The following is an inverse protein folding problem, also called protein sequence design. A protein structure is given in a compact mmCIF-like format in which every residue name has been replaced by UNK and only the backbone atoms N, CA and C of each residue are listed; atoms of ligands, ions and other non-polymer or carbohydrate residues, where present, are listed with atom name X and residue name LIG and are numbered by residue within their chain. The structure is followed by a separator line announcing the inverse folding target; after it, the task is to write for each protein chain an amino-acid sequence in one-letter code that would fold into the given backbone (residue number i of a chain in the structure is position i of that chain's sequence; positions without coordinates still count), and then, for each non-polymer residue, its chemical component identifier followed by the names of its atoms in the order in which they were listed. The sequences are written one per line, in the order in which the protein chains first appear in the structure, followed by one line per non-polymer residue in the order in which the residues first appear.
data_IF_040817334525
#
_entry.id   IF_040817334525
#
_cell.length_a   1.000
_cell.length_b   1.000
_cell.length_c   1.000
_cell.angle_alpha   90.00
_cell.angle_beta   90.00
_cell.angle_gamma   90.00
#
_symmetry.space_group_name_H-M   'P 1'
#
loop_
_entity.id
_entity.type
_entity.pdbx_description
1 polymer ?
#
# COMPACT_ATOMS: atom_id res chain seq x y z
N UNK A 1 -10.07 14.06 -8.66
CA UNK A 1 -11.31 12.90 -8.35
C UNK A 1 -11.19 12.62 -6.71
N UNK A 2 -12.17 12.76 -6.16
CA UNK A 2 -12.06 12.38 -4.62
C UNK A 2 -12.66 10.72 -4.55
N UNK A 3 -11.21 10.18 -4.77
CA UNK A 3 -11.58 8.69 -5.24
C UNK A 3 -12.33 7.58 -3.96
N UNK A 4 -12.31 8.08 -2.71
CA UNK A 4 -13.12 7.34 -2.03
C UNK A 4 -14.69 7.67 -1.18
N UNK A 5 -15.58 7.54 -1.72
CA UNK A 5 -16.68 7.66 -1.03
C UNK A 5 -17.35 6.55 -0.41
N UNK A 6 -18.18 7.12 0.43
CA UNK A 6 -18.56 5.61 1.45
C UNK A 6 -20.04 5.84 1.35
N UNK A 7 -20.76 5.30 1.85
CA UNK A 7 -22.16 4.78 2.32
C UNK A 7 -22.96 5.49 2.88
N UNK A 8 -21.97 6.41 3.69
CA UNK A 8 -22.89 7.50 4.69
C UNK A 8 -22.98 8.74 3.99
N UNK A 9 -21.33 9.27 2.94
CA UNK A 9 -21.45 10.31 2.36
C UNK A 9 -22.52 10.15 1.11
N UNK A 10 -22.19 9.35 0.61
CA UNK A 10 -23.44 8.75 -0.78
C UNK A 10 -24.36 7.55 -0.38
N UNK A 11 -25.28 7.70 0.15
CA UNK A 11 -26.09 6.23 -0.16
C UNK A 11 -26.43 5.64 -1.38
N UNK A 12 -26.69 4.37 -1.21
CA UNK A 12 -26.60 3.98 -2.59
C UNK A 12 -25.21 3.64 -3.53
N UNK A 13 -24.10 4.29 -3.03
CA UNK A 13 -23.04 4.38 -3.71
C UNK A 13 -22.83 3.43 -4.10
N UNK A 14 -21.65 2.33 -3.73
CA UNK A 14 -21.61 1.37 -3.72
C UNK A 14 -22.24 0.13 -4.82
N UNK A 15 -23.92 -0.28 -4.26
CA UNK A 15 -24.57 -0.90 -5.40
C UNK A 15 -24.49 0.05 -7.28
N UNK A 16 -24.43 1.07 -6.84
CA UNK A 16 -24.53 1.81 -8.02
C UNK A 16 -22.92 1.77 -8.77
N UNK A 17 -21.82 2.62 -8.05
CA UNK A 17 -20.85 1.30 -8.34
C UNK A 17 -20.23 0.11 -8.78
N UNK A 18 -20.40 -0.73 -7.93
CA UNK A 18 -20.56 -2.04 -8.29
C UNK A 18 -21.48 -2.10 -9.95
N UNK A 19 -22.18 -2.10 -9.86
CA UNK A 19 -22.93 -2.02 -11.42
C UNK A 19 -22.62 -1.07 -12.56
N UNK A 20 -22.95 -0.41 -11.81
CA UNK A 20 -22.46 0.79 -13.53
C UNK A 20 -20.85 0.61 -13.37
N UNK A 21 -19.63 0.27 -12.97
CA UNK A 21 -18.37 0.19 -13.02
C UNK A 21 -17.77 -1.23 -12.86
N UNK A 22 -18.79 -1.95 -12.22
CA UNK A 22 -18.07 -3.68 -12.48
C UNK A 22 -18.86 -4.40 -12.80
N UNK A 23 -20.28 -4.30 -13.40
CA UNK A 23 -21.22 -5.38 -14.13
C UNK A 23 -20.06 -6.43 -14.95
N UNK A 24 -20.69 -7.14 -15.46
CA UNK A 24 -20.05 -8.55 -16.65
C UNK A 24 -19.67 -7.93 -17.44
N UNK A 25 -18.53 -8.51 -17.97
CA UNK A 25 -18.25 -7.81 -19.10
C UNK A 25 -17.66 -6.30 -19.20
N UNK A 26 -17.08 -5.99 -18.23
CA UNK A 26 -16.85 -4.90 -17.77
C UNK A 26 -14.74 -4.85 -17.79
N UNK A 27 -14.27 -4.38 -18.67
CA UNK A 27 -12.80 -4.39 -18.64
C UNK A 27 -12.14 -3.09 -17.66
N UNK A 28 -11.34 -3.73 -17.14
CA UNK A 28 -9.93 -3.39 -16.32
C UNK A 28 -8.44 -2.96 -17.08
N UNK A 29 -7.87 -2.13 -16.97
CA UNK A 29 -6.32 -2.19 -17.19
C UNK A 29 -5.87 -2.74 -15.84
N UNK A 30 -4.95 -3.38 -15.88
CA UNK A 30 -4.14 -4.01 -14.77
C UNK A 30 -2.61 -3.16 -14.77
N UNK A 31 -2.59 -2.98 -13.05
CA UNK A 31 -1.21 -2.44 -12.90
C UNK A 31 -0.53 -3.50 -12.13
N UNK A 32 0.45 -3.29 -12.38
CA UNK A 32 1.40 -3.59 -10.73
C UNK A 32 3.29 -2.84 -10.85
N UNK A 33 3.06 -2.60 -9.92
CA UNK A 33 4.85 -2.02 -9.45
C UNK A 33 4.87 -0.81 -10.49
N UNK A 34 3.35 0.12 -10.66
CA UNK A 34 3.94 1.47 -11.46
C UNK A 34 3.32 0.90 -13.01
N UNK A 35 3.75 -0.31 -13.15
CA UNK A 35 3.43 -0.42 -14.86
C UNK A 35 2.15 -1.56 -15.18
N UNK A 36 1.82 -1.03 -16.17
CA UNK A 36 0.70 -1.83 -17.18
C UNK A 36 1.14 -3.26 -17.31
N UNK A 37 0.26 -3.93 -17.08
CA UNK A 37 0.43 -5.70 -17.07
C UNK A 37 -0.16 -6.54 -17.86
N UNK A 38 -1.67 -5.91 -18.14
CA UNK A 38 -2.72 -6.86 -18.33
C UNK A 38 -3.51 -5.96 -18.48
N UNK A 39 -5.17 -7.22 -18.79
CA UNK A 39 -6.33 -7.02 -18.32
C UNK A 39 -7.06 -7.66 -17.74
N UNK A 40 -8.04 -6.81 -16.94
CA UNK A 40 -9.55 -8.03 -16.24
C UNK A 40 -10.60 -7.90 -16.88
N UNK A 41 -11.41 -8.64 -17.08
CA UNK A 41 -12.45 -9.19 -17.45
C UNK A 41 -13.73 -9.33 -16.46
N UNK A 42 -14.88 -8.61 -16.29
CA UNK A 42 -15.35 -9.36 -14.68
C UNK A 42 -16.32 -10.34 -15.72
N UNK A 43 -16.93 -10.97 -14.81
CA UNK A 43 -17.55 -12.17 -14.98
C UNK A 43 -18.50 -12.44 -13.76
N UNK A 44 -18.31 -12.02 -12.76
CA UNK A 44 -19.26 -12.07 -11.51
C UNK A 44 -19.06 -11.01 -10.67
N UNK A 45 -20.13 -10.49 -9.66
CA UNK A 45 -19.96 -9.55 -8.65
C UNK A 45 -20.78 -9.59 -7.79
N UNK A 46 -19.85 -9.62 -6.70
CA UNK A 46 -20.62 -9.71 -4.99
C UNK A 46 -19.83 -8.72 -4.00
N UNK A 47 -19.51 -9.19 -2.71
CA UNK A 47 -19.37 -8.30 -1.81
C UNK A 47 -18.70 -9.08 -0.90
N UNK A 48 -17.50 -8.05 -0.57
CA UNK A 48 -15.92 -8.53 0.28
C UNK A 48 -16.62 -8.07 1.91
N UNK A 49 -16.99 -8.85 2.72
CA UNK A 49 -17.09 -8.03 3.85
C UNK A 49 -16.20 -8.42 5.08
N UNK A 50 -14.61 -9.17 4.24
CA UNK A 50 -13.67 -8.72 4.80
C UNK A 50 -12.96 -7.68 5.67
N UNK A 51 -13.39 -6.53 4.54
CA UNK A 51 -12.85 -4.92 4.79
C UNK A 51 -14.19 -4.50 6.00
N UNK A 52 -13.27 -3.75 6.95
CA UNK A 52 -13.78 -3.23 7.99
C UNK A 52 -15.53 -2.31 7.81
N UNK A 53 -15.44 -1.94 5.87
CA UNK A 53 -16.32 -1.55 5.17
C UNK A 53 -16.41 -2.21 4.50
N UNK A 54 -17.81 -2.99 4.17
CA UNK A 54 -17.60 -3.76 2.73
C UNK A 54 -17.87 -3.31 1.41
N UNK A 55 -17.33 -3.80 1.02
CA UNK A 55 -16.68 -3.40 -0.56
C UNK A 55 -17.30 -4.19 -2.18
N UNK A 56 -17.26 -3.64 -2.83
CA UNK A 56 -17.60 -4.67 -4.04
C UNK A 56 -16.42 -5.68 -4.85
N UNK A 57 -16.57 -6.33 -4.84
CA UNK A 57 -15.86 -7.53 -5.31
C UNK A 57 -16.50 -8.23 -6.74
N UNK A 58 -15.54 -8.43 -7.12
CA UNK A 58 -15.45 -8.60 -8.85
C UNK A 58 -14.97 -9.91 -8.94
N UNK A 59 -14.77 -10.88 -9.91
CA UNK A 59 -14.44 -12.27 -9.82
C UNK A 59 -14.15 -12.34 -11.75
N UNK A 60 -13.64 -13.08 -12.06
CA UNK A 60 -13.34 -13.18 -13.49
C UNK A 60 -11.94 -13.29 -14.48
N UNK A 61 -11.86 -12.79 -15.38
CA UNK A 61 -10.62 -13.73 -16.14
C UNK A 61 -9.62 -12.65 -16.57
N UNK A 62 -8.39 -12.89 -15.87
CA UNK A 62 -7.21 -12.19 -15.86
C UNK A 62 -6.04 -12.37 -17.49
N UNK A 63 -5.84 -11.63 -18.17
CA UNK A 63 -4.91 -11.68 -19.09
C UNK A 63 -3.82 -10.53 -18.85
N UNK A 64 -2.41 -11.52 -18.66
CA UNK A 64 -1.01 -10.92 -18.66
C UNK A 64 -0.23 -10.42 -19.59
N UNK A 65 0.68 -9.99 -19.95
CA UNK A 65 2.32 -9.90 -19.80
C UNK A 65 3.19 -11.00 -20.13
N UNK A 66 3.68 -12.18 -20.58
CA UNK A 66 4.18 -12.98 -20.36
C UNK A 66 5.54 -12.50 -19.07
N UNK A 67 5.70 -11.27 -19.11
CA UNK A 67 6.82 -10.73 -17.97
C UNK A 67 5.96 -10.47 -16.49
N UNK A 68 4.42 -10.29 -16.61
CA UNK A 68 4.27 -10.27 -15.55
C UNK A 68 3.35 -11.60 -14.78
N UNK A 69 3.17 -12.67 -15.46
CA UNK A 69 3.27 -14.00 -15.20
C UNK A 69 3.41 -14.27 -13.58
N UNK A 70 4.22 -14.02 -13.12
CA UNK A 70 4.30 -14.39 -11.37
C UNK A 70 3.51 -13.13 -10.58
N UNK A 71 3.24 -12.32 -10.80
CA UNK A 71 2.49 -11.22 -10.66
C UNK A 71 1.21 -11.74 -9.95
N UNK A 72 0.91 -11.62 -8.45
CA UNK A 72 -0.63 -12.35 -8.09
C UNK A 72 -1.33 -11.20 -7.51
N UNK A 73 -1.03 -9.64 -7.66
CA UNK A 73 -2.02 -8.82 -6.91
C UNK A 73 -1.54 -7.80 -7.87
N UNK A 74 -2.65 -7.00 -8.41
CA UNK A 74 -3.14 -5.56 -9.16
C UNK A 74 -3.56 -4.77 -8.70
N UNK A 75 -3.30 -3.07 -9.24
CA UNK A 75 -4.40 -2.46 -8.78
C UNK A 75 -5.07 -2.61 -10.67
N UNK A 76 -6.02 -2.19 -10.55
CA UNK A 76 -7.65 -2.68 -11.23
C UNK A 76 -8.21 -1.61 -12.07
N UNK A 77 -7.76 -0.64 -13.00
CA UNK A 77 -8.25 0.80 -13.19
C UNK A 77 -9.72 0.23 -14.50
N UNK A 78 -10.64 0.91 -14.71
CA UNK A 78 -11.56 0.95 -15.49
C UNK A 78 -11.11 1.62 -16.94
N UNK A 79 -10.86 0.65 -17.66
CA UNK A 79 -10.56 0.88 -19.30
C UNK A 79 -10.92 2.25 -19.50
N UNK A 80 -12.19 3.02 -19.33
CA UNK A 80 -12.39 4.43 -19.41
C UNK A 80 -11.56 5.60 -18.78
N UNK A 81 -10.71 5.35 -17.51
CA UNK A 81 -10.15 6.07 -16.84
C UNK A 81 -8.50 5.73 -17.27
N UNK A 82 -8.02 4.85 -18.25
CA UNK A 82 -6.84 4.49 -18.32
C UNK A 82 -5.97 4.95 -19.23
N UNK A 83 -6.75 6.14 -20.38
CA UNK A 83 -5.72 6.56 -21.22
C UNK A 83 -5.21 7.90 -20.84
N UNK A 84 -5.66 7.95 -19.33
CA UNK A 84 -4.99 9.36 -18.83
C UNK A 84 -3.44 8.41 -18.03
N UNK A 85 -3.64 7.66 -17.88
CA UNK A 85 -2.36 6.89 -16.67
C UNK A 85 -1.37 6.61 -17.80
N UNK A 86 -0.37 7.04 -17.44
CA UNK A 86 0.76 7.24 -18.32
C UNK A 86 1.86 5.73 -18.07
N UNK A 87 2.24 5.11 -18.21
CA UNK A 87 3.09 3.55 -18.26
C UNK A 87 4.23 3.14 -19.22
N UNK A 88 5.23 3.10 -17.76
CA UNK A 88 6.53 2.42 -18.49
C UNK A 88 6.28 0.46 -18.64
N UNK A 89 7.61 0.27 -19.11
CA UNK A 89 7.45 -1.64 -19.21
C UNK A 89 7.46 -1.86 -18.43
N UNK A 90 6.53 -3.09 -18.23
CA UNK A 90 7.13 -3.82 -16.30
C UNK A 90 8.43 -4.53 -16.43
N UNK A 91 8.84 -3.99 -15.73
CA UNK A 91 10.10 -4.74 -14.85
C UNK A 91 10.10 -5.37 -13.31
N UNK A 92 10.13 -7.19 -13.45
CA UNK A 92 9.80 -7.64 -11.73
C UNK A 92 11.01 -7.17 -11.07
N UNK A 93 10.53 -6.49 -10.20
CA UNK A 93 11.97 -5.91 -9.21
C UNK A 93 11.95 -7.02 -8.50
N UNK A 94 13.33 -7.37 -7.60
CA UNK A 94 13.86 -8.67 -6.89
C UNK A 94 14.35 -8.17 -6.18
N UNK A 95 14.01 -8.05 -5.00
CA UNK A 95 15.02 -8.30 -3.77
C UNK A 95 16.54 -8.91 -3.57
N UNK A 96 17.13 -7.00 -3.16
CA UNK A 96 18.46 -7.68 -3.09
C UNK A 96 18.77 -7.98 -1.61
N UNK A 97 19.55 -8.31 -1.20
CA UNK A 97 20.44 -8.31 -0.32
C UNK A 97 20.67 -7.30 1.37
N UNK A 98 20.76 -6.19 0.31
CA UNK A 98 21.15 -4.75 0.76
C UNK A 98 19.99 -4.52 0.67
N UNK A 99 18.80 -4.04 0.38
CA UNK A 99 17.69 -3.76 0.73
C UNK A 99 16.90 -4.27 1.73
N UNK A 100 17.39 -5.62 2.10
CA UNK A 100 16.92 -6.60 3.44
C UNK A 100 17.22 -6.36 4.33
N UNK A 101 18.84 -5.57 4.14
CA UNK A 101 19.61 -5.30 5.60
C UNK A 101 19.17 -4.08 6.16
N UNK A 102 18.97 -2.64 4.95
CA UNK A 102 18.38 -1.09 5.16
C UNK A 102 17.57 -1.38 5.83
N UNK A 103 16.32 -2.46 5.81
CA UNK A 103 14.78 -2.20 6.50
C UNK A 103 15.30 -3.03 7.73
N UNK A 104 16.03 -3.80 8.16
CA UNK A 104 16.86 -4.32 9.67
C UNK A 104 17.13 -2.45 10.62
N UNK A 105 17.65 -2.48 9.48
CA UNK A 105 18.99 -0.90 9.89
C UNK A 105 18.05 0.32 10.43
N UNK A 106 17.04 0.40 9.29
CA UNK A 106 16.43 1.54 9.79
C UNK A 106 15.17 1.31 10.91
N UNK A 107 14.99 -0.15 10.75
CA UNK A 107 13.89 -0.52 12.19
C UNK A 107 14.92 -0.07 13.72
N UNK A 108 16.18 -0.65 13.44
CA UNK A 108 17.05 -0.73 14.59
C UNK A 108 17.44 0.78 15.36
N UNK A 109 17.06 2.01 13.72
CA UNK A 109 17.37 3.66 14.58
C UNK A 109 15.90 3.99 14.78
N UNK A 110 14.65 3.65 14.49
CA UNK A 110 13.42 4.17 14.90
C UNK A 110 12.56 3.71 16.22
N UNK A 111 12.58 2.29 16.15
CA UNK A 111 12.27 1.77 17.22
C UNK A 111 12.79 2.41 18.78
N UNK A 112 14.16 2.40 18.76
CA UNK A 112 14.21 3.65 19.80
C UNK A 112 13.32 4.58 20.49
N UNK A 113 14.25 5.16 19.10
CA UNK A 113 13.29 6.89 18.86
C UNK A 113 11.95 7.15 19.44
N UNK A 114 11.44 5.76 18.72
CA UNK A 114 10.02 5.99 18.98
C UNK A 114 9.06 5.31 20.78
N UNK A 115 10.89 5.01 21.34
CA UNK A 115 9.96 4.46 22.44
C UNK A 115 9.57 2.70 22.39
N UNK A 116 9.54 2.35 21.30
CA UNK A 116 9.04 1.54 21.19
C UNK A 116 9.58 -0.17 22.59
N UNK A 117 9.39 -1.16 22.27
CA UNK A 117 9.63 -2.45 22.99
C UNK A 117 10.28 -3.03 22.02
N UNK A 118 12.01 -3.45 22.14
CA UNK A 118 12.57 -3.73 20.92
C UNK A 118 12.38 -5.21 20.86
N UNK A 119 12.36 -5.95 19.87
CA UNK A 119 12.19 -7.09 19.53
C UNK A 119 13.12 -8.34 19.93
N UNK A 120 13.42 -9.28 20.45
CA UNK A 120 14.25 -10.05 20.54
C UNK A 120 14.93 -10.54 19.32
N UNK A 121 14.19 -10.79 18.35
CA UNK A 121 14.58 -10.73 16.75
C UNK A 121 14.15 -10.16 15.76
N UNK A 122 15.16 -9.23 15.11
CA UNK A 122 14.73 -8.38 14.24
C UNK A 122 14.08 -8.79 12.66
N UNK A 123 14.62 -10.04 12.45
CA UNK A 123 14.45 -10.92 11.42
C UNK A 123 12.69 -11.28 11.95
N UNK A 124 12.40 -12.26 12.87
CA UNK A 124 11.35 -12.56 12.92
C UNK A 124 10.06 -11.60 12.91
N UNK A 125 10.50 -10.04 13.95
CA UNK A 125 9.37 -9.38 14.27
C UNK A 125 9.35 -8.88 12.49
N UNK A 126 10.09 -9.27 11.57
CA UNK A 126 9.41 -8.43 10.21
C UNK A 126 8.69 -9.24 8.90
N UNK A 127 7.48 -9.22 9.70
CA UNK A 127 6.20 -9.45 8.97
C UNK A 127 6.56 -9.11 7.90
N UNK A 128 6.49 -8.62 6.95
CA UNK A 128 6.47 -7.79 5.62
C UNK A 128 7.55 -6.89 4.95
N UNK A 129 8.05 -7.28 4.11
CA UNK A 129 9.16 -6.20 3.03
C UNK A 129 8.58 -6.50 1.15
N UNK A 130 8.74 -5.26 0.65
CA UNK A 130 8.31 -5.24 -0.63
C UNK A 130 9.04 -3.96 -1.17
N UNK A 131 9.98 -4.38 -2.26
CA UNK A 131 10.75 -3.06 -2.72
C UNK A 131 10.18 -2.84 -3.98
N UNK A 132 10.35 -1.46 -4.12
CA UNK A 132 9.55 -0.76 -5.31
C UNK A 132 10.48 0.39 -5.65
N UNK A 133 9.99 0.51 -7.03
CA UNK A 133 10.33 1.67 -7.48
C UNK A 133 9.92 2.90 -7.73
N UNK A 134 10.20 3.83 -7.21
CA UNK A 134 9.26 4.86 -7.30
C UNK A 134 9.86 6.01 -9.04
N UNK A 135 8.20 6.53 -9.16
CA UNK A 135 8.53 7.15 -10.78
C UNK A 135 9.86 7.76 -10.97
N UNK A 136 10.15 8.74 -10.26
CA UNK A 136 12.10 9.35 -10.88
C UNK A 136 12.95 8.44 -10.56
N UNK A 137 12.54 7.57 -10.31
CA UNK A 137 13.77 5.83 -10.49
C UNK A 137 14.07 5.87 -9.23
N UNK A 138 14.09 6.15 -7.62
CA UNK A 138 14.48 6.17 -6.77
C UNK A 138 14.51 4.49 -6.65
N UNK A 139 15.26 3.68 -5.57
CA UNK A 139 14.96 2.66 -4.97
C UNK A 139 13.87 2.89 -3.78
N UNK A 140 13.18 2.18 -3.26
CA UNK A 140 12.16 1.81 -2.28
C UNK A 140 12.05 0.86 -1.48
N UNK A 141 11.80 0.68 -0.25
CA UNK A 141 11.63 -0.30 0.46
C UNK A 141 10.42 -0.19 1.22
N UNK A 142 9.15 -0.78 1.42
CA UNK A 142 7.98 -0.87 2.26
C UNK A 142 8.06 -1.84 3.36
N UNK A 143 8.24 -2.04 4.26
CA UNK A 143 8.37 -2.81 5.42
C UNK A 143 7.96 -2.93 6.49
N UNK A 144 7.41 -3.77 6.95
CA UNK A 144 6.31 -4.11 8.21
C UNK A 144 7.12 -4.68 9.49
N UNK A 145 6.68 -4.26 10.96
CA UNK A 145 7.46 -5.23 11.87
C UNK A 145 6.26 -5.04 12.85
N UNK A 146 6.18 -6.50 13.10
CA UNK A 146 5.09 -6.46 14.14
C UNK A 146 5.69 -7.40 15.40
N UNK A 147 5.60 -6.69 16.47
CA UNK A 147 5.92 -7.65 18.07
C UNK A 147 4.86 -7.94 18.44
N UNK A 148 5.19 -9.43 18.74
CA UNK A 148 4.15 -9.94 19.91
C UNK A 148 2.92 -10.45 18.76
N UNK A 149 2.74 -10.35 17.81
CA UNK A 149 1.62 -10.44 17.32
C UNK A 149 1.80 -11.55 15.19
N UNK A 150 0.91 -10.90 14.50
CA UNK A 150 1.00 -11.71 13.15
C UNK A 150 0.76 -10.90 12.36
N UNK A 151 0.92 -10.79 10.87
CA UNK A 151 0.57 -9.77 9.83
C UNK A 151 -0.63 -10.27 9.03
N UNK A 152 -1.54 -10.73 10.20
CA UNK A 152 -3.13 -11.39 9.65
C UNK A 152 -4.22 -10.46 10.43
N UNK A 153 -5.39 -10.86 9.69
CA UNK A 153 -6.84 -10.46 10.44
C UNK A 153 -6.87 -11.53 11.74
N UNK A 154 -6.74 -10.97 13.27
CA UNK A 154 -6.78 -11.58 14.51
C UNK A 154 -6.89 -10.39 15.23
N UNK A 155 -7.59 -10.90 16.86
CA UNK A 155 -7.10 -10.28 18.01
C UNK A 155 -6.29 -9.76 17.91
N UNK A 156 -6.22 -8.73 19.03
CA UNK A 156 -4.35 -7.95 19.37
C UNK A 156 -4.05 -8.65 21.02
N UNK A 157 -2.72 -9.28 20.48
CA UNK A 157 -1.72 -10.05 21.31
C UNK A 157 -1.55 -8.77 22.64
N UNK A 158 -1.79 -8.60 23.85
CA UNK A 158 -1.61 -8.36 24.88
C UNK A 158 -0.22 -7.56 25.05
N UNK A 159 0.36 -6.10 24.83
CA UNK A 159 1.13 -5.26 24.49
C UNK A 159 2.14 -5.43 23.27
N UNK A 160 1.11 -5.60 22.31
CA UNK A 160 1.66 -6.11 20.92
C UNK A 160 2.16 -4.18 19.76
N UNK A 161 2.83 -4.76 19.07
CA UNK A 161 2.44 -3.60 18.04
C UNK A 161 3.02 -3.59 16.61
N UNK A 162 2.56 -2.76 15.76
CA UNK A 162 3.42 -2.58 14.48
C UNK A 162 4.13 -1.12 14.29
N UNK A 163 5.48 -1.59 13.44
CA UNK A 163 6.19 -0.63 12.49
C UNK A 163 6.03 -0.78 11.15
N UNK A 164 5.06 -0.21 10.63
CA UNK A 164 5.19 -0.06 9.19
C UNK A 164 6.57 1.37 8.73
N UNK A 165 7.17 1.16 7.72
CA UNK A 165 8.03 2.36 7.49
C UNK A 165 8.34 2.29 5.32
N UNK A 166 8.41 3.30 5.35
CA UNK A 166 8.85 3.43 3.73
C UNK A 166 10.27 4.26 4.09
N UNK A 167 11.15 3.45 3.14
CA UNK A 167 12.78 3.89 3.27
C UNK A 167 12.90 4.10 1.57
N UNK A 168 13.63 5.27 1.35
CA UNK A 168 13.66 5.38 0.15
C UNK A 168 15.32 6.33 0.23
N UNK A 169 16.24 5.95 -1.15
CA UNK A 169 17.44 5.54 -1.30
C UNK A 169 17.63 6.77 -1.58
N UNK A 170 18.63 7.51 -1.04
CA UNK A 170 19.52 9.29 -1.24
C UNK A 170 18.99 9.29 -3.20
N UNK A 171 19.30 8.39 -3.99
CA UNK A 171 19.96 8.40 -5.43
C UNK A 171 19.40 7.19 -6.04
N UNK A 172 19.54 7.65 -7.54
CA UNK A 172 19.05 6.66 -8.51
C UNK A 172 20.84 5.57 -8.85
N UNK A 173 20.59 4.58 -8.23
CA UNK A 173 21.71 4.29 -8.87
C UNK A 173 22.15 4.24 -10.27
N UNK A 174 23.15 4.09 -10.89
CA UNK A 174 23.61 3.90 -12.25
C UNK A 174 23.13 2.15 -12.54
N UNK A 175 22.97 2.47 -13.87
CA UNK A 175 22.40 1.13 -14.49
C UNK A 175 23.39 -0.55 -14.32
N UNK A 176 22.97 -1.24 -13.30
CA UNK A 176 23.80 -2.65 -12.56
C UNK A 176 24.36 -2.22 -11.47
N UNK A 177 24.09 -1.46 -10.81
CA UNK A 177 24.96 -1.11 -9.61
C UNK A 177 23.99 -1.06 -8.69
N UNK A 178 24.43 -1.50 -7.42
CA UNK A 178 23.42 -1.77 -6.20
C UNK A 178 24.18 -0.38 -5.40
N UNK A 179 23.37 -0.11 -4.41
CA UNK A 179 23.44 0.80 -3.12
C UNK A 179 23.85 0.24 -2.22
N UNK A 180 24.86 1.23 -1.53
CA UNK A 180 25.00 0.85 0.03
C UNK A 180 23.67 1.20 0.99
N UNK A 181 23.53 0.12 2.26
CA UNK A 181 22.62 -0.17 2.99
C UNK A 181 22.58 1.63 3.58
N UNK A 182 23.83 2.18 3.71
CA UNK A 182 23.56 3.71 4.03
C UNK A 182 22.76 4.76 3.43
N UNK A 183 22.64 4.32 2.32
CA UNK A 183 22.38 5.30 1.03
C UNK A 183 20.74 5.36 1.12
N UNK A 184 19.89 4.77 2.08
CA UNK A 184 18.66 4.45 3.07
C UNK A 184 18.27 5.26 3.42
N UNK A 185 16.71 6.32 3.73
CA UNK A 185 16.92 6.65 4.89
C UNK A 185 15.24 6.43 4.96
N UNK A 186 14.66 6.61 5.95
CA UNK A 186 13.33 6.25 6.85
C UNK A 186 12.08 7.52 5.99
N UNK A 187 11.61 7.54 4.81
CA UNK A 187 10.72 8.36 4.26
C UNK A 187 9.62 8.81 5.28
N UNK A 188 8.90 7.66 5.83
CA UNK A 188 7.63 7.86 6.66
C UNK A 188 7.99 6.34 7.38
N UNK A 189 6.97 6.62 8.58
CA UNK A 189 6.49 5.92 9.81
C UNK A 189 5.23 5.70 9.90
N UNK A 190 4.54 4.45 10.44
CA UNK A 190 3.63 4.53 10.95
C UNK A 190 3.77 3.51 11.94
N UNK A 191 3.62 3.66 13.61
CA UNK A 191 3.89 2.99 14.32
C UNK A 191 2.09 2.97 15.02
N UNK A 192 2.12 1.81 15.81
CA UNK A 192 0.77 2.05 16.27
C UNK A 192 0.55 0.40 17.31
N UNK A 193 0.47 1.25 18.27
CA UNK A 193 0.24 0.00 19.77
C UNK A 193 -0.90 -0.80 19.72
N UNK A 194 -1.10 -1.71 19.94
CA UNK A 194 -2.32 -2.68 20.21
C UNK A 194 -3.29 -1.99 20.98
N UNK A 195 -2.54 -2.12 22.32
CA UNK A 195 -3.31 -1.17 23.25
C UNK A 195 -4.07 -0.01 23.36
N UNK A 196 -3.42 0.91 22.79
CA UNK A 196 -4.05 2.37 22.78
C UNK A 196 -4.66 2.61 21.19
N UNK A 197 -4.53 2.19 20.32
CA UNK A 197 -4.84 2.38 18.86
C UNK A 197 -5.45 1.08 18.61
N UNK A 198 -5.81 -0.25 19.30
CA UNK A 198 -6.27 -1.39 18.21
C UNK A 198 -4.86 -1.98 17.48
N UNK A 199 -5.28 -3.04 17.03
CA UNK A 199 -4.35 -3.56 16.30
C UNK A 199 -4.50 -3.24 14.92
N UNK A 200 -3.87 -2.59 14.22
CA UNK A 200 -3.82 -2.05 12.41
C UNK A 200 -2.24 -2.40 12.32
N UNK A 201 -1.88 -3.63 11.50
CA UNK A 201 -0.95 -3.82 10.84
C UNK A 201 -0.59 -3.72 9.26
N UNK A 202 -0.04 -2.30 8.85
CA UNK A 202 -0.29 -1.97 7.08
C UNK A 202 0.46 -3.47 6.73
N UNK A 203 0.50 -3.33 5.33
CA UNK A 203 1.53 -4.05 4.48
C UNK A 203 1.33 -3.49 3.21
N UNK A 204 2.18 -3.53 2.13
CA UNK A 204 2.50 -3.02 0.96
C UNK A 204 0.96 -4.17 0.20
N UNK A 205 0.49 -3.00 -0.36
CA UNK A 205 -0.26 -3.60 -1.61
C UNK A 205 0.19 -3.24 -3.04
N UNK A 206 -0.56 -2.27 -3.28
CA UNK A 206 0.42 -1.63 -4.36
C UNK A 206 1.21 -0.46 -4.68
N UNK A 207 1.43 0.60 -5.68
CA UNK A 207 1.44 1.74 -6.03
C UNK A 207 1.15 2.26 -7.48
N UNK A 208 0.91 3.51 -7.58
CA UNK A 208 0.67 3.94 -8.83
C UNK A 208 0.91 6.11 -8.77
N UNK A 209 0.93 6.61 -9.25
CA UNK A 209 0.49 7.74 -9.93
C UNK A 209 -1.28 7.70 -10.26
N UNK A 210 -2.13 7.63 -9.49
CA UNK A 210 -3.51 7.51 -9.90
C UNK A 210 -4.27 8.94 -10.09
N UNK A 211 -3.66 9.99 -9.57
CA UNK A 211 -4.26 11.26 -10.09
C UNK A 211 -3.58 12.26 -11.09
N UNK A 212 -2.39 12.04 -10.93
CA UNK A 212 -1.22 12.20 -12.27
C UNK A 212 -0.56 13.26 -11.71
N UNK A 213 -0.77 13.75 -10.36
CA UNK A 213 0.27 14.72 -9.70
C UNK A 213 1.51 14.47 -10.21
N UNK A 214 2.18 13.45 -10.58
CA UNK A 214 3.63 13.08 -10.89
C UNK A 214 4.57 12.70 -9.24
N UNK A 215 3.58 12.66 -8.22
CA UNK A 215 3.75 12.00 -6.94
C UNK A 215 3.26 10.45 -7.21
N UNK A 216 4.28 9.79 -5.92
CA UNK A 216 3.27 8.57 -6.35
C UNK A 216 2.57 8.53 -4.87
N UNK A 217 1.23 7.56 -5.04
CA UNK A 217 0.34 7.11 -4.11
C UNK A 217 1.22 5.33 -3.44
N UNK A 218 1.16 5.00 -2.30
CA UNK A 218 1.13 3.82 -2.06
C UNK A 218 -0.05 3.10 -1.51
N UNK A 219 -0.83 2.30 -2.24
CA UNK A 219 -1.38 1.56 -1.53
C UNK A 219 -1.17 0.70 -0.68
N UNK A 220 -2.01 0.61 1.00
CA UNK A 220 -1.47 -0.50 1.79
C UNK A 220 -2.88 -1.09 2.27
N UNK A 221 -2.66 -2.50 2.48
CA UNK A 221 -3.94 -3.20 2.96
C UNK A 221 -3.31 -3.39 4.64
N UNK A 222 -4.34 -2.85 5.49
CA UNK A 222 -4.17 -2.84 6.67
C UNK A 222 -4.75 -3.70 7.86
N UNK A 223 -4.28 -4.77 8.62
CA UNK A 223 -4.52 -6.03 9.26
C UNK A 223 -5.11 -5.43 10.68
N UNK A 224 -6.29 -5.88 10.93
CA UNK A 224 -7.44 -5.39 11.60
C UNK A 224 -7.30 -6.66 12.97
N UNK A 225 -8.17 -5.78 13.67
CA UNK A 225 -8.61 -7.12 14.78
C UNK A 225 -9.73 -8.11 14.69
N UNK A 226 -10.51 -7.58 13.32
CA UNK A 226 -11.67 -8.54 13.06
C UNK A 226 -11.58 -7.78 11.35
N UNK A 227 -11.30 -7.25 10.48
CA UNK A 227 -11.46 -7.20 9.54
C UNK A 227 -10.66 -5.89 9.11
N UNK A 228 -10.20 -6.15 7.63
CA UNK A 228 -9.03 -5.39 7.31
C UNK A 228 -9.36 -3.99 6.26
N UNK A 229 -8.55 -3.17 5.72
CA UNK A 229 -8.25 -1.90 5.51
C UNK A 229 -7.89 -1.25 4.81
N UNK A 230 -8.31 -0.18 4.13
CA UNK A 230 -7.09 0.81 3.10
C UNK A 230 -6.85 1.43 3.25
N UNK A 231 -5.53 1.79 3.45
CA UNK A 231 -4.69 3.26 3.91
C UNK A 231 -3.84 3.77 2.37
N UNK A 232 -4.09 4.61 2.59
CA UNK A 232 -2.85 4.90 1.84
C UNK A 232 -1.85 6.37 1.60
N UNK A 233 -0.38 5.99 1.79
CA UNK A 233 0.54 6.98 1.88
C UNK A 233 1.29 7.64 0.37
N UNK A 234 1.17 8.88 0.38
CA UNK A 234 1.16 9.71 -0.81
C UNK A 234 2.89 10.69 -0.13
N UNK A 235 3.39 10.71 -1.06
CA UNK A 235 4.33 12.04 -1.00
C UNK A 235 4.20 13.20 -1.57
N UNK A 236 4.12 14.08 -0.92
CA UNK A 236 3.54 16.01 -0.73
C UNK A 236 4.48 16.05 -0.72
N UNK A 237 5.62 16.62 -1.74
CA UNK A 237 6.60 18.05 -2.07
C UNK A 237 7.60 16.60 -1.36
N UNK A 238 8.48 16.80 0.18
CA UNK A 238 9.41 16.58 -0.02
C UNK A 238 8.99 15.61 1.09
N UNK A 239 7.68 15.54 1.67
CA UNK A 239 7.31 14.51 2.57
C UNK A 239 6.42 13.57 2.23
N UNK A 240 6.37 12.39 3.17
CA UNK A 240 5.42 11.43 2.65
C UNK A 240 4.75 11.20 3.67
N UNK A 241 2.84 11.57 3.52
CA UNK A 241 2.18 11.35 4.77
C UNK A 241 0.75 10.56 4.18
N UNK A 242 0.13 10.45 5.16
CA UNK A 242 -0.85 9.22 5.25
C UNK A 242 -2.19 9.94 4.79
N UNK A 243 -2.48 10.23 3.84
CA UNK A 243 -3.82 11.02 3.01
C UNK A 243 -4.93 10.04 2.80
N UNK A 244 -5.06 9.13 3.04
CA UNK A 244 -6.24 8.72 3.11
C UNK A 244 -6.33 7.18 4.43
N UNK A 245 -7.17 6.87 5.08
CA UNK A 245 -7.59 5.56 5.64
C UNK A 245 -9.15 5.82 5.53
N UNK A 246 -9.92 3.79 5.31
CA UNK A 246 -10.89 3.65 5.81
C UNK A 246 -11.01 3.99 7.28
N UNK A 247 -12.28 4.71 7.68
CA UNK A 247 -12.98 5.13 8.67
C UNK A 247 -13.22 3.75 9.54
N UNK A 248 -12.78 2.96 9.90
CA UNK A 248 -12.89 1.48 10.38
C UNK A 248 -13.02 1.88 12.27
N UNK A 249 -14.32 2.60 12.38
CA UNK A 249 -14.63 3.14 13.81
C UNK A 249 -13.85 3.87 14.10
N UNK A 250 -12.95 4.21 13.69
CA UNK A 250 -12.16 5.80 14.03
C UNK A 250 -13.00 6.75 12.52
N UNK A 251 -12.61 8.18 13.47
CA UNK A 251 -12.97 8.91 12.89
C UNK A 251 -11.27 9.48 11.69
N UNK A 252 -12.05 10.08 9.67
CA UNK A 252 -11.11 9.55 9.12
C UNK A 252 -10.06 10.65 9.29
N UNK A 253 -8.37 10.38 9.36
CA UNK A 253 -7.31 11.54 9.60
C UNK A 253 -7.88 12.69 9.29
N UNK A 254 -7.71 14.33 9.80
CA UNK A 254 -7.76 15.31 9.18
C UNK A 254 -6.69 15.37 8.12
N UNK A 255 -7.31 15.09 6.68
CA UNK A 255 -6.41 16.08 5.98
C UNK A 255 -5.95 17.37 5.95
N UNK A 256 -4.84 17.79 6.71
CA UNK A 256 -4.37 19.27 6.47
C UNK A 256 -4.79 19.95 4.87
N UNK A 257 -5.92 20.56 4.50
CA UNK A 257 -6.14 21.59 3.51
C UNK A 257 -5.24 22.54 3.91
N UNK A 258 -4.45 22.50 3.37
CA UNK A 258 -3.88 24.26 3.27
C UNK A 258 -4.32 24.90 2.14
N UNK A 259 -5.48 24.71 2.08
CA UNK A 259 -5.84 25.61 0.71
C UNK A 259 -6.65 26.63 1.23
N UNK A 260 -6.42 28.26 1.62
CA UNK A 260 -6.77 29.73 1.53
C UNK A 260 -5.98 30.46 2.51
N UNK A 261 -5.84 31.68 2.08
CA UNK A 261 -5.75 31.94 0.97
C UNK A 261 -3.79 32.64 1.41
#
# INVERSE_FOLDING_TARGET
MKPFRDEKSAPGYRGTFARELMGPGTRFTLFSAGSRVGTFTTSDVGTDESYCTPRPRASGVVELVPEASGATSFLAIPEQFTDSIGYEPYRPLKHDRVQRAAGIDRAAVVIPQIGATWPTSMVEARGDITTLRLPDGHPAISTTFVFRDQLQVQPAEPRSYSLYMLIVADAVPPEGEILLEASYHTAYTWYREAAREGKGAPRYFQHLDWDRDGETEILLEVMGERHKWIAVVQKRGNDWTRTYEDPCGAAAPKVQDRSTP
#
